data_IF_977349531157
#
_entry.id   IF_977349531157
#
_cell.length_a   1.000
_cell.length_b   1.000
_cell.length_c   1.000
_cell.angle_alpha   90.00
_cell.angle_beta   90.00
_cell.angle_gamma   90.00
#
_symmetry.space_group_name_H-M   'P 1'
#
loop_
_entity.id
_entity.type
_entity.pdbx_description
1 polymer ?
#
# COMPACT_ATOMS: atom_id res chain seq x y z
N UNK A 1 0.21 -26.36 -34.07
CA UNK A 1 -1.17 -25.38 -33.00
C UNK A 1 -0.38 -26.02 -31.35
N UNK A 2 0.22 -26.84 -31.56
CA UNK A 2 1.26 -27.62 -30.15
C UNK A 2 1.70 -26.00 -29.89
N UNK A 3 2.33 -25.47 -30.40
CA UNK A 3 3.11 -23.85 -30.41
C UNK A 3 2.33 -22.98 -29.03
N UNK A 4 1.17 -22.68 -30.27
CA UNK A 4 0.12 -21.63 -29.46
C UNK A 4 -0.56 -22.25 -28.17
N UNK A 5 -0.83 -23.83 -27.97
CA UNK A 5 -1.19 -24.19 -26.66
C UNK A 5 -0.02 -23.96 -25.44
N UNK A 6 1.00 -23.99 -25.68
CA UNK A 6 2.27 -24.38 -25.13
C UNK A 6 2.52 -22.76 -24.70
N UNK A 7 1.97 -21.47 -25.72
CA UNK A 7 2.19 -20.29 -25.31
C UNK A 7 1.22 -19.88 -24.63
N UNK A 8 -0.46 -20.34 -24.30
CA UNK A 8 -0.83 -20.31 -22.68
C UNK A 8 -0.41 -21.09 -22.09
N UNK A 9 -0.24 -21.93 -21.85
CA UNK A 9 0.74 -22.51 -20.80
C UNK A 9 1.80 -22.02 -20.13
N UNK A 10 2.77 -20.97 -20.81
CA UNK A 10 3.48 -20.23 -20.60
C UNK A 10 2.93 -19.07 -20.09
N UNK A 11 1.57 -18.74 -20.35
CA UNK A 11 1.22 -17.64 -19.99
C UNK A 11 0.16 -17.78 -18.26
N UNK A 12 -0.20 -19.22 -18.45
CA UNK A 12 -0.89 -19.46 -17.31
C UNK A 12 0.30 -19.69 -15.95
N UNK A 13 1.61 -20.06 -16.36
CA UNK A 13 2.25 -19.92 -15.28
C UNK A 13 3.11 -18.82 -15.16
N UNK A 14 2.82 -17.92 -15.92
CA UNK A 14 3.25 -16.56 -15.46
C UNK A 14 2.38 -15.78 -14.98
N UNK A 15 1.02 -16.22 -14.94
CA UNK A 15 0.00 -15.62 -14.10
C UNK A 15 0.21 -16.20 -12.86
N UNK A 16 0.25 -17.82 -12.62
CA UNK A 16 0.67 -18.24 -11.13
C UNK A 16 1.78 -17.77 -10.73
N UNK A 17 2.97 -17.47 -11.47
CA UNK A 17 4.26 -16.63 -10.64
C UNK A 17 4.26 -15.12 -10.13
N UNK A 18 3.14 -14.63 -10.75
CA UNK A 18 2.52 -13.12 -10.76
C UNK A 18 1.73 -13.17 -9.09
N UNK A 19 1.01 -14.29 -9.18
CA UNK A 19 0.08 -15.05 -8.27
C UNK A 19 1.26 -15.06 -7.13
N UNK A 20 2.07 -16.23 -6.76
CA UNK A 20 3.13 -16.30 -5.91
C UNK A 20 4.07 -15.06 -5.70
N UNK A 21 4.10 -14.22 -6.43
CA UNK A 21 5.16 -12.88 -6.15
C UNK A 21 4.77 -12.04 -5.21
N UNK A 22 2.97 -11.63 -5.89
CA UNK A 22 2.09 -10.55 -5.17
C UNK A 22 2.14 -11.37 -3.67
N UNK A 23 1.69 -12.63 -3.64
CA UNK A 23 1.33 -13.47 -2.14
C UNK A 23 2.41 -13.05 -1.52
N UNK A 24 3.71 -13.63 -1.54
CA UNK A 24 4.93 -13.35 -1.07
C UNK A 24 5.11 -12.36 -1.11
N UNK A 25 5.17 -11.48 -1.52
CA UNK A 25 5.42 -9.37 -1.37
C UNK A 25 4.44 -8.88 -0.34
N UNK A 26 2.97 -9.70 -0.40
CA UNK A 26 1.81 -9.27 0.44
C UNK A 26 2.36 -9.47 1.88
N UNK A 27 2.56 -11.40 1.86
CA UNK A 27 2.93 -12.61 3.05
C UNK A 27 3.96 -11.20 4.07
N UNK A 28 5.62 -11.07 2.66
CA UNK A 28 6.55 -10.08 3.89
C UNK A 28 5.74 -9.20 4.94
N UNK A 29 4.45 -8.03 4.20
CA UNK A 29 3.93 -7.13 4.81
C UNK A 29 3.35 -7.59 5.69
N UNK A 30 2.65 -9.14 5.86
CA UNK A 30 1.80 -9.76 6.46
C UNK A 30 2.34 -10.10 7.55
N UNK A 31 4.33 -10.69 7.55
CA UNK A 31 4.80 -10.83 8.62
C UNK A 31 5.22 -9.30 9.29
N UNK A 32 4.89 -8.17 8.49
CA UNK A 32 4.98 -7.12 9.17
C UNK A 32 3.79 -6.86 10.11
N UNK A 33 2.64 -8.08 10.77
CA UNK A 33 1.81 -7.80 11.44
C UNK A 33 2.23 -8.44 12.56
N UNK A 34 3.19 -8.99 12.41
CA UNK A 34 4.10 -9.32 13.59
C UNK A 34 5.11 -8.07 14.52
N UNK A 35 5.33 -6.77 13.70
CA UNK A 35 6.05 -6.03 14.29
C UNK A 35 5.14 -5.19 14.69
N UNK A 36 3.81 -4.83 14.01
CA UNK A 36 2.75 -3.98 14.56
C UNK A 36 2.55 -4.57 16.68
N UNK A 37 2.34 -5.82 16.41
CA UNK A 37 2.24 -6.41 17.79
C UNK A 37 3.13 -5.94 18.86
N UNK A 38 4.40 -6.06 17.98
CA UNK A 38 5.70 -5.47 18.93
C UNK A 38 5.71 -4.41 19.07
N UNK A 39 5.21 -3.13 18.06
CA UNK A 39 4.78 -1.62 18.17
C UNK A 39 4.00 -1.45 19.73
N UNK A 40 3.45 -2.32 19.29
CA UNK A 40 2.22 -2.13 20.24
C UNK A 40 2.18 -2.76 21.98
N UNK A 41 2.84 -3.60 21.72
CA UNK A 41 3.25 -4.51 23.34
C UNK A 41 4.24 -3.29 23.42
N UNK A 42 5.59 -2.64 22.86
CA UNK A 42 6.50 -1.76 23.30
C UNK A 42 5.61 -0.21 23.66
N UNK A 43 4.41 -0.03 22.77
CA UNK A 43 4.28 1.22 23.35
C UNK A 43 3.19 0.89 24.49
N UNK A 44 2.57 -0.18 24.67
CA UNK A 44 1.90 -0.26 26.19
C UNK A 44 2.86 -0.17 27.26
N UNK A 45 3.90 -0.90 27.14
CA UNK A 45 5.23 -0.77 28.41
C UNK A 45 5.65 0.70 28.11
N UNK A 46 5.51 1.39 27.32
CA UNK A 46 6.00 2.72 27.06
C UNK A 46 4.89 3.66 28.08
N UNK A 47 3.80 3.69 27.85
CA UNK A 47 2.78 4.43 28.58
C UNK A 47 2.27 3.95 30.03
N UNK A 48 2.61 2.57 30.13
CA UNK A 48 2.53 2.38 31.45
C UNK A 48 3.91 2.73 32.69
N UNK A 49 5.65 2.67 31.71
CA UNK A 49 6.52 3.48 32.04
C UNK A 49 6.16 5.02 32.37
N UNK A 50 5.91 5.56 31.73
CA UNK A 50 5.57 7.25 31.56
C UNK A 50 4.36 7.29 32.83
N UNK A 51 3.24 6.89 32.74
CA UNK A 51 2.11 7.13 33.99
C UNK A 51 3.22 6.77 35.15
N UNK A 52 3.81 5.84 35.41
CA UNK A 52 4.65 5.43 36.64
C UNK A 52 5.22 6.42 37.15
N UNK A 53 6.09 6.95 36.24
CA UNK A 53 7.27 8.58 36.45
C UNK A 53 6.57 9.59 36.86
N UNK A 54 5.54 9.98 36.02
CA UNK A 54 4.66 11.06 36.35
C UNK A 54 3.52 10.68 37.47
N UNK A 55 2.82 9.77 38.25
CA UNK A 55 2.86 9.87 39.47
C UNK A 55 3.95 9.88 40.22
N UNK A 56 5.16 9.35 40.08
CA UNK A 56 6.29 9.72 40.97
C UNK A 56 6.65 11.63 41.69
N UNK A 57 6.67 12.10 40.35
CA UNK A 57 7.09 13.30 39.95
C UNK A 57 5.88 14.39 40.25
N UNK A 58 4.65 14.52 40.75
CA UNK A 58 3.66 15.38 40.90
C UNK A 58 3.54 16.31 40.19
N UNK A 59 4.68 16.82 39.36
CA UNK A 59 4.89 18.23 38.27
C UNK A 59 3.96 18.22 37.02
N UNK A 60 2.82 17.28 36.94
CA UNK A 60 2.51 17.05 35.94
C UNK A 60 0.89 17.05 36.48
N UNK A 61 -0.18 17.62 36.05
CA UNK A 61 -1.54 17.63 35.99
C UNK A 61 -1.58 15.83 35.27
N UNK A 62 -1.69 15.15 35.90
CA UNK A 62 -2.03 13.81 35.76
C UNK A 62 -3.13 13.55 34.31
N UNK A 63 -4.14 14.18 34.80
CA UNK A 63 -5.27 14.79 33.88
C UNK A 63 -4.78 14.95 31.95
N UNK A 64 -4.16 16.18 31.94
CA UNK A 64 -3.36 16.92 31.37
C UNK A 64 -2.93 15.91 30.25
N UNK A 65 -1.71 15.25 30.97
CA UNK A 65 -1.08 13.95 30.24
C UNK A 65 -1.73 12.94 29.55
N UNK A 66 -2.88 12.06 30.59
CA UNK A 66 -3.55 11.32 30.05
C UNK A 66 -4.57 11.27 29.21
N UNK A 67 -4.81 12.77 28.68
CA UNK A 67 -5.89 13.38 27.92
C UNK A 67 -4.90 13.10 26.69
N UNK A 68 -3.78 13.83 26.42
CA UNK A 68 -2.92 13.75 25.00
C UNK A 68 -2.36 12.78 24.79
N UNK A 69 -2.36 12.05 25.52
CA UNK A 69 -1.76 10.27 25.64
C UNK A 69 -2.65 9.14 24.91
N UNK A 70 -3.87 9.70 25.11
CA UNK A 70 -5.52 9.05 24.72
C UNK A 70 -5.58 9.09 23.43
N UNK A 71 -5.46 11.02 23.44
CA UNK A 71 -5.82 11.57 21.86
C UNK A 71 -4.97 10.77 20.85
N UNK A 72 -3.81 11.01 21.05
CA UNK A 72 -2.31 10.32 20.46
C UNK A 72 -2.54 8.77 20.21
N UNK A 73 -2.89 7.83 20.95
CA UNK A 73 -3.24 6.56 20.50
C UNK A 73 -4.28 6.51 20.02
N UNK A 74 -5.82 7.03 20.35
CA UNK A 74 -6.58 7.09 19.68
C UNK A 74 -6.32 7.07 17.96
N UNK A 75 -5.64 8.64 17.88
CA UNK A 75 -5.66 8.69 16.56
C UNK A 75 -4.60 7.57 15.44
N UNK A 76 -3.38 7.18 16.55
CA UNK A 76 -3.12 6.08 15.86
C UNK A 76 -3.42 4.63 15.60
N UNK A 77 -4.72 4.55 16.69
CA UNK A 77 -5.75 3.72 16.02
C UNK A 77 -6.40 3.51 15.02
N UNK A 78 -6.75 4.60 15.09
CA UNK A 78 -7.64 4.95 13.86
C UNK A 78 -7.04 5.16 12.20
N UNK A 79 -5.39 5.55 11.96
CA UNK A 79 -4.59 5.11 11.67
C UNK A 79 -4.69 3.44 11.14
N UNK A 80 -4.08 2.98 12.00
CA UNK A 80 -3.77 1.53 11.83
C UNK A 80 -5.46 0.93 11.26
N UNK A 81 -6.21 0.82 11.72
CA UNK A 81 -7.35 0.31 10.95
C UNK A 81 -7.98 1.25 10.10
N UNK A 82 -7.38 2.31 9.47
CA UNK A 82 -7.50 2.42 8.42
C UNK A 82 -6.93 1.83 7.07
N UNK A 83 -5.57 1.43 7.50
CA UNK A 83 -4.54 0.78 6.70
C UNK A 83 -4.96 -0.83 6.80
N UNK A 84 -5.32 -1.26 7.71
CA UNK A 84 -6.08 -2.75 7.23
C UNK A 84 -7.29 -2.92 6.90
N UNK A 85 -7.96 -1.76 6.65
CA UNK A 85 -9.24 -1.71 5.60
C UNK A 85 -9.10 -1.68 4.45
N UNK A 86 -8.04 -0.91 4.11
CA UNK A 86 -7.68 -0.75 3.03
C UNK A 86 -6.84 -2.18 2.22
N UNK A 87 -6.15 -2.96 3.13
CA UNK A 87 -5.49 -4.10 2.95
C UNK A 87 -6.36 -5.32 2.59
N UNK A 88 -7.38 -5.21 3.59
CA UNK A 88 -8.41 -6.04 2.79
C UNK A 88 -9.30 -5.81 1.64
N UNK A 89 -9.48 -4.68 1.21
CA UNK A 89 -9.74 -4.28 0.15
C UNK A 89 -8.98 -4.42 -0.92
N UNK A 90 -7.96 -4.41 -0.84
CA UNK A 90 -6.83 -4.47 -1.64
C UNK A 90 -6.62 -5.89 -2.11
N UNK A 91 -6.89 -6.84 -1.22
CA UNK A 91 -6.27 -8.61 -1.35
C UNK A 91 -7.70 -8.57 -1.99
N UNK A 92 -8.76 -8.21 -2.02
CA UNK A 92 -10.45 -8.69 -2.74
C UNK A 92 -9.96 -8.22 -4.48
N UNK A 93 -9.53 -6.71 -4.41
CA UNK A 93 -9.12 -6.40 -5.65
C UNK A 93 -8.07 -7.18 -6.61
N UNK A 94 -7.52 -7.89 -5.84
CA UNK A 94 -5.83 -8.77 -6.14
C UNK A 94 -6.84 -9.88 -6.52
N UNK A 95 -7.55 -10.62 -5.86
CA UNK A 95 -7.86 -11.36 -6.07
C UNK A 95 -9.33 -11.31 -6.95
N UNK A 96 -9.96 -10.59 -7.38
CA UNK A 96 -10.73 -10.64 -8.56
C UNK A 96 -9.76 -10.41 -9.88
N UNK A 97 -8.81 -9.61 -9.23
CA UNK A 97 -8.07 -9.55 -11.19
C UNK A 97 -7.76 -10.86 -11.59
N UNK A 98 -7.30 -11.75 -10.11
CA UNK A 98 -6.12 -13.12 -10.82
C UNK A 98 -7.63 -14.34 -11.00
N UNK A 99 -8.72 -13.91 -10.53
CA UNK A 99 -9.88 -14.80 -11.02
C UNK A 99 -10.44 -14.09 -12.39
N UNK A 100 -10.67 -12.84 -12.48
CA UNK A 100 -10.54 -12.50 -14.18
C UNK A 100 -9.53 -13.27 -14.93
N UNK A 101 -8.43 -13.16 -15.20
CA UNK A 101 -6.90 -13.56 -15.49
C UNK A 101 -7.25 -15.37 -15.86
N UNK A 102 -7.59 -15.84 -15.00
CA UNK A 102 -7.77 -17.05 -14.93
C UNK A 102 -9.00 -17.39 -15.99
N UNK A 103 -9.76 -16.70 -15.81
CA UNK A 103 -10.73 -17.23 -16.46
C UNK A 103 -10.92 -16.78 -18.07
N UNK A 104 -10.35 -15.28 -18.47
CA UNK A 104 -9.36 -15.02 -19.45
C UNK A 104 -8.72 -16.18 -20.23
N UNK A 105 -7.56 -16.63 -19.29
CA UNK A 105 -6.61 -18.07 -19.89
C UNK A 105 -7.65 -19.14 -20.46
N UNK A 106 -8.62 -19.13 -20.35
CA UNK A 106 -9.85 -20.60 -20.07
C UNK A 106 -10.05 -20.26 -21.33
N UNK A 107 -10.94 -18.37 -21.39
CA UNK A 107 -11.71 -18.77 -22.70
C UNK A 107 -10.90 -18.37 -23.85
N UNK A 108 -9.30 -18.22 -23.48
CA UNK A 108 -8.56 -18.06 -24.76
C UNK A 108 -8.14 -19.76 -25.47
N UNK A 109 -8.17 -20.14 -23.93
CA UNK A 109 -8.40 -21.72 -24.56
C UNK A 109 -8.89 -22.35 -25.34
N UNK A 110 -10.12 -22.33 -24.70
CA UNK A 110 -11.39 -22.94 -25.68
C UNK A 110 -11.57 -22.05 -26.87
N UNK A 111 -11.30 -20.77 -27.14
CA UNK A 111 -11.37 -20.58 -28.51
C UNK A 111 -10.24 -20.55 -29.65
N UNK A 112 -8.97 -21.27 -28.62
CA UNK A 112 -8.00 -21.90 -29.65
C UNK A 112 -8.46 -23.43 -29.80
N UNK A 113 -9.03 -23.83 -28.87
CA UNK A 113 -9.74 -25.47 -29.53
C UNK A 113 -10.61 -25.20 -30.26
N UNK A 114 -11.50 -24.38 -30.18
CA UNK A 114 -12.28 -24.28 -31.82
C UNK A 114 -12.09 -23.64 -33.21
N UNK A 115 -10.43 -23.07 -32.91
CA UNK A 115 -10.12 -22.90 -34.07
C UNK A 115 -9.32 -23.85 -34.74
N UNK A 116 -8.47 -24.60 -33.85
CA UNK A 116 -8.40 -25.86 -34.48
C UNK A 116 -8.82 -26.46 -34.88
N UNK A 117 -10.55 -26.96 -34.75
CA UNK A 117 -11.94 -27.55 -34.97
C UNK A 117 -12.03 -27.08 -36.47
N UNK A 118 -11.91 -26.29 -37.16
CA UNK A 118 -12.28 -25.80 -38.43
C UNK A 118 -13.52 -24.62 -38.20
N UNK A 119 -12.95 -23.81 -37.70
CA UNK A 119 -14.35 -22.44 -37.81
C UNK A 119 -13.89 -21.17 -37.61
N UNK A 120 -12.30 -20.43 -37.59
CA UNK A 120 -12.55 -18.97 -37.28
C UNK A 120 -11.53 -18.72 -37.99
N UNK A 121 -11.52 -17.09 -38.58
CA UNK A 121 -10.21 -16.49 -39.52
C UNK A 121 -9.32 -16.46 -38.64
N UNK A 122 -7.95 -16.51 -39.26
CA UNK A 122 -6.63 -15.98 -38.40
C UNK A 122 -6.87 -14.49 -37.86
N UNK A 123 -7.65 -13.47 -38.22
CA UNK A 123 -7.80 -12.26 -38.51
C UNK A 123 -8.32 -12.17 -37.36
N UNK A 124 -9.33 -12.90 -37.07
CA UNK A 124 -9.99 -12.68 -36.07
C UNK A 124 -9.78 -13.10 -35.05
N UNK A 125 -8.67 -14.19 -34.58
CA UNK A 125 -7.44 -14.12 -33.66
C UNK A 125 -6.59 -13.68 -33.24
N UNK A 126 -6.14 -12.48 -34.01
CA UNK A 126 -5.26 -11.83 -33.67
C UNK A 126 -5.38 -10.29 -33.10
N UNK A 127 -6.74 -9.84 -33.78
CA UNK A 127 -8.04 -9.13 -32.99
C UNK A 127 -8.37 -9.09 -31.67
N UNK A 128 -8.66 -10.28 -31.21
CA UNK A 128 -8.96 -10.87 -29.71
C UNK A 128 -7.53 -10.74 -28.83
N UNK A 129 -6.88 -11.36 -29.09
CA UNK A 129 -5.28 -11.53 -28.87
C UNK A 129 -4.84 -9.86 -28.19
N UNK A 130 -5.13 -9.13 -29.47
CA UNK A 130 -5.06 -7.62 -29.12
C UNK A 130 -5.67 -7.02 -28.06
N UNK A 131 -7.10 -6.76 -28.36
CA UNK A 131 -8.09 -6.38 -27.57
C UNK A 131 -7.73 -6.99 -25.79
N UNK A 132 -7.01 -8.56 -25.89
CA UNK A 132 -7.06 -9.10 -24.50
C UNK A 132 -5.88 -8.18 -23.93
N UNK A 133 -5.00 -7.95 -24.59
CA UNK A 133 -3.25 -7.30 -24.92
C UNK A 133 -3.81 -5.88 -23.95
N UNK A 134 -4.62 -5.63 -24.71
CA UNK A 134 -4.70 -4.07 -24.47
C UNK A 134 -5.87 -3.94 -22.88
N UNK A 135 -6.55 -4.73 -23.09
CA UNK A 135 -7.83 -4.30 -21.79
C UNK A 135 -7.00 -5.14 -20.57
N UNK A 136 -6.19 -6.33 -20.16
CA UNK A 136 -5.25 -6.50 -18.97
C UNK A 136 -4.25 -5.92 -18.95
N UNK A 137 -3.79 -5.77 -19.82
CA UNK A 137 -2.49 -4.60 -19.86
C UNK A 137 -2.91 -3.22 -18.89
N UNK A 138 -3.84 -2.34 -19.00
CA UNK A 138 -4.22 -1.21 -18.55
C UNK A 138 -5.00 -2.00 -17.74
N UNK A 139 -5.79 -2.64 -16.66
CA UNK A 139 -5.79 -3.49 -15.48
C UNK A 139 -4.29 -4.02 -14.68
N UNK A 140 -3.85 -4.37 -15.07
CA UNK A 140 -2.55 -4.92 -14.80
C UNK A 140 -2.11 -3.64 -14.26
N UNK A 141 -1.74 -2.56 -15.32
CA UNK A 141 -1.10 -1.78 -14.69
C UNK A 141 -1.46 -0.62 -13.56
N UNK A 142 -3.06 -0.58 -13.39
CA UNK A 142 -3.80 0.21 -12.48
C UNK A 142 -3.33 -0.58 -11.57
N UNK A 143 -4.00 -2.08 -11.39
CA UNK A 143 -3.76 -2.73 -10.19
C UNK A 143 -2.21 -2.42 -9.27
N UNK A 144 -0.81 -2.49 -10.22
CA UNK A 144 0.17 -2.14 -9.92
C UNK A 144 0.76 -0.92 -9.39
N UNK A 145 0.09 0.46 -9.84
CA UNK A 145 0.13 1.30 -8.99
C UNK A 145 -0.50 1.64 -7.88
N UNK A 146 -2.16 1.20 -7.54
CA UNK A 146 -2.61 0.91 -6.37
C UNK A 146 -1.61 0.40 -5.44
N UNK A 147 -1.07 -1.00 -5.76
CA UNK A 147 -0.28 -2.13 -4.87
C UNK A 147 1.00 -1.27 -4.23
N UNK A 148 1.64 -0.28 -5.23
CA UNK A 148 2.87 0.38 -5.20
C UNK A 148 2.00 1.49 -4.05
N UNK A 149 1.04 2.62 -4.30
CA UNK A 149 0.63 3.81 -3.60
C UNK A 149 0.86 3.01 -1.70
N UNK A 150 -0.13 1.94 -2.05
CA UNK A 150 -0.50 0.86 -0.63
C UNK A 150 0.93 0.82 0.13
N UNK A 151 1.81 0.14 -0.64
CA UNK A 151 3.20 0.04 -0.21
C UNK A 151 4.03 0.86 0.43
N UNK A 152 3.92 1.98 -0.11
CA UNK A 152 4.49 3.74 0.45
C UNK A 152 3.72 4.18 1.81
N UNK A 153 2.72 4.13 1.81
CA UNK A 153 1.28 4.27 2.85
C UNK A 153 1.95 3.37 4.11
N UNK A 154 1.93 2.45 3.63
CA UNK A 154 2.21 1.12 4.63
C UNK A 154 4.04 1.47 5.44
N UNK A 155 5.07 1.86 4.20
CA UNK A 155 6.32 1.90 5.40
C UNK A 155 6.09 3.54 5.96
N UNK A 156 5.58 4.40 5.40
CA UNK A 156 5.35 5.58 5.94
C UNK A 156 4.61 6.09 7.47
N UNK A 157 3.64 4.50 7.80
CA UNK A 157 2.63 4.20 8.80
C UNK A 157 3.59 3.94 9.59
N UNK A 158 4.60 2.76 9.28
CA UNK A 158 5.40 2.00 10.18
C UNK A 158 6.65 3.06 10.77
N UNK A 159 6.98 3.72 9.83
CA UNK A 159 7.57 4.82 10.33
C UNK A 159 7.74 5.77 11.29
N UNK A 160 6.93 6.13 10.58
CA UNK A 160 5.77 6.90 12.38
C UNK A 160 5.72 6.32 13.62
N UNK A 161 5.01 5.12 13.43
CA UNK A 161 4.82 4.90 14.66
C UNK A 161 5.60 4.17 15.59
N UNK A 162 7.23 3.69 14.98
CA UNK A 162 8.35 3.63 15.44
C UNK A 162 8.96 5.13 16.10
N UNK A 163 8.93 6.21 15.18
CA UNK A 163 9.66 7.28 15.79
C UNK A 163 8.20 7.87 16.84
N UNK A 164 7.19 7.65 16.82
CA UNK A 164 6.57 7.86 18.40
C UNK A 164 7.01 6.93 19.55
N UNK A 165 7.21 5.61 19.19
CA UNK A 165 7.88 4.96 19.85
C UNK A 165 9.29 5.11 20.93
N UNK A 166 10.02 6.15 19.36
CA UNK A 166 11.42 5.91 20.13
C UNK A 166 11.19 7.32 20.87
N UNK A 167 10.29 8.46 20.65
CA UNK A 167 10.03 9.50 21.14
C UNK A 167 9.15 9.85 22.67
N UNK A 168 8.37 8.35 22.84
CA UNK A 168 7.83 8.03 24.01
C UNK A 168 9.05 7.61 24.72
N UNK A 169 9.95 6.61 23.89
CA UNK A 169 10.93 5.96 25.28
C UNK A 169 12.13 6.78 25.85
N UNK A 170 12.34 7.92 25.03
CA UNK A 170 12.95 9.66 24.88
C UNK A 170 12.21 9.98 26.21
N UNK A 171 11.43 10.34 26.34
CA UNK A 171 10.72 10.88 27.50
C UNK A 171 10.62 10.44 28.96
N UNK A 172 10.48 8.54 28.70
CA UNK A 172 10.70 8.06 29.58
C UNK A 172 12.04 8.11 29.90
N UNK A 173 12.89 8.09 29.21
CA UNK A 173 14.58 8.13 29.71
C UNK A 173 14.64 9.62 30.77
N UNK A 174 14.07 10.89 29.85
CA UNK A 174 14.04 11.84 31.05
C UNK A 174 13.70 12.29 32.12
N UNK A 175 12.54 10.68 32.47
CA UNK A 175 12.48 10.88 34.45
C UNK A 175 11.52 11.94 34.95
N UNK A 176 12.69 12.25 35.75
CA UNK A 176 11.95 13.93 36.62
C UNK A 176 12.23 14.82 36.20
N UNK A 177 12.66 15.09 34.72
CA UNK A 177 12.56 16.55 34.14
C UNK A 177 11.55 16.71 32.80
N UNK A 178 10.81 15.77 33.11
CA UNK A 178 9.57 15.83 32.16
C UNK A 178 8.78 16.85 32.70
N UNK A 179 8.68 17.44 31.27
CA UNK A 179 7.57 18.71 31.26
C UNK A 179 6.52 18.27 29.89
N UNK A 180 5.64 19.14 30.09
CA UNK A 180 3.91 19.16 29.04
C UNK A 180 4.37 19.76 27.84
N UNK A 181 5.55 20.42 27.56
CA UNK A 181 6.25 20.82 26.34
C UNK A 181 6.46 19.52 25.52
N UNK A 182 7.26 18.89 26.07
CA UNK A 182 7.70 17.76 25.90
C UNK A 182 7.01 16.51 24.93
N UNK A 183 5.85 16.33 25.62
CA UNK A 183 4.35 16.07 24.92
C UNK A 183 3.89 16.77 24.28
N UNK A 184 3.85 18.44 24.16
CA UNK A 184 2.91 18.60 22.69
C UNK A 184 4.04 18.48 21.64
N UNK A 185 5.17 18.58 22.07
CA UNK A 185 6.40 18.24 20.51
C UNK A 185 5.85 17.16 20.01
N UNK A 186 5.39 16.04 20.36
CA UNK A 186 5.19 14.72 19.58
C UNK A 186 4.02 14.55 19.23
N UNK A 187 3.23 16.13 19.64
CA UNK A 187 1.60 16.13 18.27
C UNK A 187 2.11 16.70 17.57
N UNK A 188 3.05 18.12 18.03
CA UNK A 188 3.40 18.85 16.83
C UNK A 188 4.30 18.18 16.06
N UNK A 189 5.21 16.78 15.81
CA UNK A 189 6.18 16.17 14.98
C UNK A 189 5.27 15.99 14.46
N UNK A 190 3.91 14.90 14.69
CA UNK A 190 3.02 14.03 14.16
C UNK A 190 2.46 14.84 13.01
N UNK A 191 2.05 16.02 13.61
CA UNK A 191 1.54 17.28 12.48
C UNK A 191 2.70 17.84 11.46
N UNK A 192 3.65 17.66 11.61
CA UNK A 192 4.77 18.10 10.47
C UNK A 192 4.94 16.91 9.78
N UNK A 193 4.83 15.62 10.13
CA UNK A 193 5.42 14.51 9.31
C UNK A 193 3.78 14.20 8.71
N UNK A 194 2.19 14.41 8.99
CA UNK A 194 1.02 14.39 7.91
C UNK A 194 0.97 15.79 6.93
N UNK A 195 1.53 16.29 7.15
CA UNK A 195 1.78 17.82 6.36
C UNK A 195 2.94 17.41 5.46
N UNK A 196 3.69 16.73 5.87
CA UNK A 196 5.25 16.12 4.96
C UNK A 196 4.18 15.19 3.63
N UNK A 197 3.96 14.65 4.38
CA UNK A 197 3.44 13.14 3.59
C UNK A 197 2.35 13.83 2.38
N UNK A 198 1.60 14.55 2.84
CA UNK A 198 0.54 15.36 1.95
C UNK A 198 1.09 16.65 0.80
N UNK A 199 2.35 17.05 1.46
CA UNK A 199 3.21 17.51 0.05
C UNK A 199 3.64 16.65 -0.71
N UNK A 200 4.32 15.13 -0.27
CA UNK A 200 5.34 14.32 -1.13
C UNK A 200 3.72 13.89 -2.52
N UNK A 201 2.93 13.53 -1.42
CA UNK A 201 1.61 12.95 -2.84
C UNK A 201 1.04 13.75 -3.71
N UNK A 202 0.93 15.24 -3.17
CA UNK A 202 1.16 16.34 -4.49
C UNK A 202 2.12 16.36 -5.03
N UNK A 203 2.95 16.74 -4.67
CA UNK A 203 4.21 16.53 -5.90
C UNK A 203 4.55 15.64 -7.08
N UNK A 204 3.89 14.47 -6.27
CA UNK A 204 4.45 13.22 -7.66
C UNK A 204 2.72 13.30 -8.03
N UNK A 205 1.52 13.58 -7.37
CA UNK A 205 0.77 13.94 -8.39
C UNK A 205 0.85 15.16 -9.64
N UNK A 206 1.35 16.32 -9.17
CA UNK A 206 1.96 17.16 -10.02
C UNK A 206 2.83 16.62 -11.38
N UNK A 207 3.78 16.17 -10.86
CA UNK A 207 4.83 15.35 -11.36
C UNK A 207 3.90 14.48 -12.78
N UNK A 208 3.38 14.03 -12.11
CA UNK A 208 2.61 12.63 -13.21
C UNK A 208 1.82 13.46 -14.08
N UNK A 209 1.09 14.67 -13.69
CA UNK A 209 0.23 15.82 -14.94
C UNK A 209 0.99 15.90 -15.94
N UNK A 210 2.44 16.91 -15.65
CA UNK A 210 3.33 17.25 -16.04
C UNK A 210 4.05 16.61 -17.06
N UNK A 211 3.97 15.25 -16.49
CA UNK A 211 4.91 13.85 -17.61
C UNK A 211 3.31 14.05 -18.72
N UNK A 212 2.36 13.75 -18.44
CA UNK A 212 1.26 13.66 -18.63
C UNK A 212 0.72 14.81 -20.12
N UNK A 213 1.18 16.33 -19.79
CA UNK A 213 1.18 17.20 -20.38
C UNK A 213 2.55 17.23 -21.28
N UNK A 214 3.45 16.86 -21.23
CA UNK A 214 4.71 16.90 -22.04
C UNK A 214 4.09 15.82 -23.16
N UNK A 215 4.01 14.38 -22.64
CA UNK A 215 3.28 13.48 -23.74
C UNK A 215 2.36 14.16 -24.59
N UNK A 216 1.32 14.51 -24.12
CA UNK A 216 0.52 15.35 -25.43
C UNK A 216 0.77 16.32 -26.02
N UNK A 217 1.35 17.05 -25.59
CA UNK A 217 2.15 18.25 -26.70
C UNK A 217 3.24 17.83 -27.28
N UNK A 218 3.95 16.70 -27.31
CA UNK A 218 4.99 15.69 -28.21
C UNK A 218 3.76 14.83 -29.13
N UNK A 219 2.88 14.44 -28.93
CA UNK A 219 1.83 13.82 -29.87
C UNK A 219 1.19 15.18 -30.73
N UNK A 220 1.16 16.04 -30.11
CA UNK A 220 0.43 16.87 -31.16
C UNK A 220 1.46 17.49 -32.14
N UNK A 221 2.48 17.85 -31.66
CA UNK A 221 3.62 18.30 -32.40
C UNK A 221 4.26 17.48 -33.72
N UNK A 222 3.62 15.72 -33.39
CA UNK A 222 3.61 14.99 -34.97
C UNK A 222 2.71 14.98 -35.86
N UNK A 223 1.35 15.21 -34.95
CA UNK A 223 0.43 15.78 -35.98
C UNK A 223 0.38 16.57 -36.94
N UNK A 224 1.06 17.92 -36.98
CA UNK A 224 1.35 18.57 -37.44
C UNK A 224 2.70 18.91 -38.43
N UNK A 225 3.36 18.14 -38.71
CA UNK A 225 4.50 17.42 -39.12
C UNK A 225 3.93 16.61 -40.42
#
# INVERSE_FOLDING_TARGET
MEPVLELITSYENRIATVEELMTTAYQTTETSDGNFDILDEERARLKTGLQKTLARNCSLRKRDFDCLLAQLLADSNKNREAIEAERRQLREKVQAYLDEQKQLANSLRQQIVELAREKMDKGCLDTIIGNIKATYGDKGQRLFSILRDFQLRLEDFQKEQTEINHKMQRLMDRGESLSLEDLRQLEATRARQIRKVTRELRREEVDRLLAHFRQQRQVSSRQWR
#
